data_IF_871487562693
#
_entry.id   IF_871487562693
#
_cell.length_a   1.000
_cell.length_b   1.000
_cell.length_c   1.000
_cell.angle_alpha   90.00
_cell.angle_beta   90.00
_cell.angle_gamma   90.00
#
_symmetry.space_group_name_H-M   'P 1'
#
loop_
_entity.id
_entity.type
_entity.pdbx_description
1 polymer ?
#
# COMPACT_ATOMS: atom_id res chain seq x y z
N UNK A 1 -20.75 2.29 -9.60
CA UNK A 1 -20.00 1.78 -9.34
C UNK A 1 -18.58 2.77 -9.52
N UNK A 2 -17.66 2.73 -8.81
CA UNK A 2 -16.40 3.23 -8.00
C UNK A 2 -15.67 3.84 -9.71
N UNK A 3 -16.22 5.34 -9.47
CA UNK A 3 -14.96 5.92 -10.30
C UNK A 3 -13.61 6.25 -9.85
N UNK A 4 -12.46 6.13 -10.93
CA UNK A 4 -11.10 6.67 -10.58
C UNK A 4 -10.45 5.72 -9.72
N UNK A 5 -10.28 4.46 -10.07
CA UNK A 5 -9.97 3.15 -9.69
C UNK A 5 -9.15 2.08 -10.33
N UNK A 6 -7.94 3.18 -11.07
CA UNK A 6 -7.27 2.59 -11.69
C UNK A 6 -5.96 1.89 -11.10
N UNK A 7 -5.53 0.46 -11.78
CA UNK A 7 -4.47 -0.14 -10.71
C UNK A 7 -3.80 0.51 -10.06
N UNK A 8 -3.11 1.63 -10.69
CA UNK A 8 -2.09 2.20 -9.77
C UNK A 8 -2.54 3.21 -8.38
N UNK A 9 -4.08 3.23 -8.57
CA UNK A 9 -4.91 4.16 -7.55
C UNK A 9 -5.02 2.87 -6.38
N UNK A 10 -5.63 1.94 -6.93
CA UNK A 10 -5.74 0.53 -5.81
C UNK A 10 -4.42 -0.01 -5.49
N UNK A 11 -3.38 0.30 -5.85
CA UNK A 11 -1.84 -0.25 -5.80
C UNK A 11 -1.76 0.79 -4.28
N UNK A 12 -1.40 1.83 -4.56
CA UNK A 12 -1.45 3.10 -3.73
C UNK A 12 -2.40 2.71 -2.69
N UNK A 13 -3.69 2.81 -2.39
CA UNK A 13 -4.28 2.43 -1.39
C UNK A 13 -4.57 0.87 -0.92
N UNK A 14 -3.82 0.33 -1.68
CA UNK A 14 -3.34 -0.93 -0.59
C UNK A 14 -2.08 -0.77 0.35
N UNK A 15 -0.77 0.04 -0.37
CA UNK A 15 -0.21 -0.15 0.63
C UNK A 15 -0.40 0.89 1.81
N UNK A 16 -1.13 2.11 1.39
CA UNK A 16 -1.64 3.38 2.50
C UNK A 16 -2.31 2.36 3.64
N UNK A 17 -2.98 1.19 3.83
CA UNK A 17 -4.10 0.75 4.18
C UNK A 17 -3.61 -0.44 4.97
N UNK A 18 -1.93 -0.52 4.72
CA UNK A 18 -1.60 -2.08 5.21
C UNK A 18 -1.85 -3.29 4.81
N UNK A 19 -3.02 -3.02 3.45
CA UNK A 19 -2.95 -4.53 2.42
C UNK A 19 -1.76 -4.96 2.18
N UNK A 20 -0.69 -4.49 1.55
CA UNK A 20 0.47 -4.52 1.15
C UNK A 20 1.47 -3.58 1.44
N UNK A 21 2.43 -4.79 2.51
CA UNK A 21 3.87 -3.90 3.44
C UNK A 21 4.58 -4.04 2.30
N UNK A 22 4.77 -2.84 1.56
CA UNK A 22 6.19 -2.52 0.95
C UNK A 22 6.91 -1.49 1.40
N UNK A 23 6.90 -1.30 2.54
CA UNK A 23 8.33 -0.65 3.13
C UNK A 23 9.40 -1.27 2.89
N UNK A 24 10.29 -0.11 2.88
CA UNK A 24 11.41 -0.79 2.38
C UNK A 24 12.63 -1.79 4.14
N UNK A 25 13.56 -2.19 3.34
CA UNK A 25 13.64 -3.13 3.97
C UNK A 25 15.03 -2.77 5.33
N UNK A 26 15.25 -1.33 5.16
CA UNK A 26 15.94 -0.65 6.13
C UNK A 26 15.01 0.10 7.00
N UNK A 27 13.91 0.44 6.41
CA UNK A 27 12.57 0.83 7.10
C UNK A 27 12.72 0.15 8.55
N UNK A 28 12.46 1.02 9.83
CA UNK A 28 12.06 1.05 10.99
C UNK A 28 11.13 0.31 11.43
N UNK A 29 10.30 0.35 10.31
CA UNK A 29 8.58 -0.39 10.82
C UNK A 29 8.45 -1.26 9.59
N UNK A 30 9.21 -1.58 8.84
CA UNK A 30 9.16 -3.52 7.83
C UNK A 30 8.55 -4.57 8.86
N UNK A 31 8.75 -3.98 10.28
CA UNK A 31 7.80 -5.19 10.73
C UNK A 31 6.92 -4.85 11.36
N UNK A 32 5.79 -4.35 11.17
CA UNK A 32 5.00 -3.31 12.42
C UNK A 32 3.79 -3.73 11.58
N UNK A 33 4.02 -3.80 9.71
CA UNK A 33 2.74 -4.01 9.20
C UNK A 33 2.24 -5.44 8.79
#
# INVERSE_FOLDING_TARGET
GFKFVGSTIIYAFMQATGMVNDHQLDCFRYTEV
#
